data_IF_531184211614
#
_entry.id   IF_531184211614
#
_cell.length_a   1.000
_cell.length_b   1.000
_cell.length_c   1.000
_cell.angle_alpha   90.00
_cell.angle_beta   90.00
_cell.angle_gamma   90.00
#
_symmetry.space_group_name_H-M   'P 1'
#
loop_
_entity.id
_entity.type
_entity.pdbx_description
1 polymer ?
#
# COMPACT_ATOMS: atom_id res chain seq x y z
N UNK A 1 -24.55 9.96 16.50
CA UNK A 1 -23.83 8.65 17.19
C UNK A 1 -25.05 8.17 17.61
N UNK A 2 -25.26 6.88 17.15
CA UNK A 2 -26.06 5.56 17.67
C UNK A 2 -26.30 5.77 19.47
N UNK A 3 -27.58 5.70 19.95
CA UNK A 3 -27.52 5.49 21.63
C UNK A 3 -26.74 4.60 22.03
N UNK A 4 -26.44 3.77 21.69
CA UNK A 4 -25.56 2.39 22.08
C UNK A 4 -24.20 2.83 22.51
N UNK A 5 -23.74 3.74 21.44
CA UNK A 5 -22.26 4.73 22.04
C UNK A 5 -21.85 5.86 22.09
N UNK A 6 -22.87 6.22 22.78
CA UNK A 6 -23.02 7.71 23.43
C UNK A 6 -22.13 7.63 24.72
N UNK A 7 -22.25 6.86 25.37
CA UNK A 7 -21.51 7.27 26.66
C UNK A 7 -20.26 7.20 26.71
N UNK A 8 -19.53 5.44 25.67
CA UNK A 8 -18.30 5.14 25.25
C UNK A 8 -17.92 6.47 24.53
N UNK A 9 -18.24 7.21 23.70
CA UNK A 9 -17.62 8.70 22.75
C UNK A 9 -17.41 9.30 24.01
N UNK A 10 -18.32 10.08 24.96
CA UNK A 10 -17.67 11.02 25.70
C UNK A 10 -16.76 11.13 26.72
N UNK A 11 -16.74 9.44 27.19
CA UNK A 11 -15.70 9.03 27.91
C UNK A 11 -14.32 9.23 27.09
N UNK A 12 -14.74 9.22 26.17
CA UNK A 12 -13.40 8.54 25.15
C UNK A 12 -12.61 9.89 24.78
N UNK A 13 -13.57 11.37 24.31
CA UNK A 13 -12.91 12.57 24.35
C UNK A 13 -12.33 13.09 25.75
N UNK A 14 -13.20 12.98 26.77
CA UNK A 14 -12.92 13.51 27.73
C UNK A 14 -10.86 12.88 28.29
N UNK A 15 -11.03 11.66 28.03
CA UNK A 15 -9.82 11.14 27.79
C UNK A 15 -8.38 11.58 27.22
N UNK A 16 -9.18 12.71 26.08
CA UNK A 16 -7.96 13.22 25.11
C UNK A 16 -6.98 12.98 24.57
N UNK A 17 -7.12 11.45 24.23
CA UNK A 17 -5.65 10.64 23.07
C UNK A 17 -6.46 10.89 22.13
N UNK A 18 -6.69 11.93 21.18
CA UNK A 18 -7.44 12.10 19.86
C UNK A 18 -5.94 12.19 19.46
N UNK A 19 -5.67 11.17 17.95
CA UNK A 19 -4.84 11.37 16.92
C UNK A 19 -5.39 12.22 15.88
N UNK A 20 -4.81 12.20 15.00
CA UNK A 20 -5.34 13.15 13.84
C UNK A 20 -4.31 11.95 12.65
N UNK A 21 -4.78 11.79 11.71
CA UNK A 21 -3.94 11.68 10.65
C UNK A 21 -4.35 11.88 8.91
N UNK A 22 -3.78 12.38 8.09
CA UNK A 22 -3.44 13.02 7.17
C UNK A 22 -4.37 11.52 5.98
N UNK A 23 -5.43 12.67 5.41
CA UNK A 23 -6.36 11.66 4.27
C UNK A 23 -5.46 11.91 3.25
N UNK A 24 -4.56 10.90 2.57
CA UNK A 24 -4.47 11.33 1.09
C UNK A 24 -4.62 10.41 0.00
N UNK A 25 -4.43 10.79 -1.07
CA UNK A 25 -4.69 10.43 -2.67
C UNK A 25 -3.21 10.45 -2.93
N UNK A 26 -2.64 9.57 -3.65
CA UNK A 26 -1.39 9.41 -4.60
C UNK A 26 -2.06 8.18 -5.59
N UNK A 27 -1.76 9.04 -7.25
CA UNK A 27 -1.67 7.84 -8.08
C UNK A 27 -0.76 7.42 -8.31
N UNK A 28 -0.58 5.69 -8.76
CA UNK A 28 0.26 5.13 -8.90
C UNK A 28 1.10 5.81 -10.49
N UNK A 29 2.41 6.18 -10.25
CA UNK A 29 3.41 6.44 -11.38
C UNK A 29 4.29 5.77 -11.33
N UNK A 30 4.71 4.73 -12.78
CA UNK A 30 5.86 4.15 -12.54
C UNK A 30 6.97 4.68 -12.68
N UNK A 31 7.57 4.88 -11.74
CA UNK A 31 9.57 5.37 -12.55
C UNK A 31 10.41 4.44 -12.08
N UNK A 32 10.64 3.81 -13.05
CA UNK A 32 11.67 2.35 -13.04
C UNK A 32 13.23 3.02 -12.40
N UNK A 33 13.72 2.41 -11.24
CA UNK A 33 14.90 2.48 -11.04
C UNK A 33 15.38 1.35 -10.65
N UNK A 34 17.09 1.12 -11.21
CA UNK A 34 17.29 -0.01 -11.12
C UNK A 34 17.73 -0.73 -9.79
N UNK A 35 17.35 -2.01 -9.31
CA UNK A 35 17.64 -2.54 -8.11
C UNK A 35 16.67 -1.82 -6.81
N UNK A 36 16.17 -1.04 -7.11
CA UNK A 36 14.64 -0.94 -6.57
C UNK A 36 13.29 -0.61 -7.23
N UNK A 37 12.18 -1.09 -5.96
CA UNK A 37 11.18 -1.24 -6.31
C UNK A 37 10.03 -0.07 -5.39
N UNK A 38 9.18 0.21 -5.21
CA UNK A 38 7.83 1.44 -4.87
C UNK A 38 6.96 0.12 -4.50
N UNK A 39 6.34 0.18 -2.94
CA UNK A 39 5.20 0.01 -2.76
C UNK A 39 4.30 -0.11 -1.80
N UNK A 40 3.14 -0.37 -1.91
CA UNK A 40 2.28 -0.08 -1.24
C UNK A 40 1.65 1.56 -0.60
N UNK A 41 1.41 1.91 0.45
CA UNK A 41 0.95 3.35 0.43
C UNK A 41 2.21 4.03 0.05
N UNK A 42 3.57 3.96 0.01
CA UNK A 42 4.79 4.84 -0.88
C UNK A 42 4.22 4.68 -2.17
N UNK A 43 3.67 3.70 -3.03
CA UNK A 43 3.74 3.93 -4.32
C UNK A 43 1.74 4.11 -4.91
N UNK A 44 1.07 3.94 -4.00
CA UNK A 44 -0.33 4.05 -4.39
C UNK A 44 -1.16 4.66 -3.01
N UNK A 45 -0.98 5.72 -2.59
CA UNK A 45 -2.04 5.99 -1.35
C UNK A 45 -3.66 6.13 -1.96
N UNK A 46 -4.68 5.44 -1.24
CA UNK A 46 -6.15 5.85 -1.43
C UNK A 46 -6.47 6.57 -0.45
N UNK A 47 -7.95 7.11 -0.14
CA UNK A 47 -8.67 7.53 0.72
C UNK A 47 -8.83 6.47 2.01
N UNK A 48 -8.45 6.48 2.97
CA UNK A 48 -8.93 5.24 4.16
C UNK A 48 -10.12 4.40 4.34
N UNK A 49 -11.26 6.18 3.72
CA UNK A 49 -12.76 5.41 3.92
C UNK A 49 -12.99 3.81 3.65
N UNK A 50 -12.20 3.33 2.53
CA UNK A 50 -12.92 1.62 2.14
C UNK A 50 -11.78 1.06 2.94
N UNK A 51 -11.05 1.23 3.78
CA UNK A 51 -9.95 0.32 4.47
C UNK A 51 -9.09 -0.42 3.76
N UNK A 52 -8.97 -0.39 2.21
CA UNK A 52 -8.58 -1.26 1.09
C UNK A 52 -7.09 -0.97 1.15
N UNK A 53 -6.62 -0.29 1.78
CA UNK A 53 -5.29 -0.23 1.87
C UNK A 53 -4.04 -1.23 1.78
N UNK A 54 -4.28 -1.83 3.03
CA UNK A 54 -3.71 -3.12 3.40
C UNK A 54 -3.84 -4.41 2.25
N UNK A 55 -5.33 -4.60 1.87
CA UNK A 55 -5.48 -5.58 1.35
C UNK A 55 -5.14 -5.59 -0.10
N UNK A 56 -5.07 -3.99 -0.98
CA UNK A 56 -3.53 -3.65 -2.16
C UNK A 56 -2.51 -3.95 -2.17
N UNK A 57 -1.68 -3.71 -1.02
CA UNK A 57 -0.33 -4.37 -0.37
C UNK A 57 0.24 -5.41 -0.36
N UNK A 58 -1.57 -6.43 0.11
CA UNK A 58 -1.22 -8.10 0.13
C UNK A 58 -1.35 -8.56 -1.19
N UNK A 59 -2.21 -7.90 -1.89
CA UNK A 59 -2.33 -8.46 -2.62
C UNK A 59 -0.62 -8.36 -4.13
N UNK A 60 -0.20 -6.94 -4.06
CA UNK A 60 1.10 -6.63 -4.40
C UNK A 60 2.12 -7.68 -3.86
N UNK A 61 1.91 -8.28 -2.92
CA UNK A 61 3.29 -9.11 -2.37
C UNK A 61 2.82 -10.62 -2.80
N UNK A 62 1.63 -10.51 -3.20
CA UNK A 62 1.38 -12.35 -3.86
C UNK A 62 1.68 -11.87 -5.47
N UNK A 63 1.81 -10.81 -6.11
CA UNK A 63 2.09 -10.52 -7.31
C UNK A 63 3.72 -10.68 -7.68
N UNK A 64 4.07 -9.81 -6.55
CA UNK A 64 5.33 -9.20 -6.61
C UNK A 64 6.59 -11.41 -6.54
N UNK A 65 5.98 -11.78 -5.58
CA UNK A 65 6.79 -13.04 -4.92
C UNK A 65 6.44 -14.07 -6.45
N UNK A 66 5.20 -14.12 -7.21
CA UNK A 66 5.33 -15.05 -8.02
C UNK A 66 6.19 -14.53 -9.47
N UNK A 67 6.25 -13.17 -9.76
CA UNK A 67 6.98 -12.32 -10.21
C UNK A 67 8.64 -12.96 -10.01
N UNK A 68 8.76 -12.71 -9.24
CA UNK A 68 10.34 -12.85 -8.55
C UNK A 68 10.79 -14.49 -8.02
N UNK A 69 9.92 -15.90 -8.27
CA UNK A 69 10.24 -17.02 -7.89
C UNK A 69 10.37 -17.64 -8.87
N UNK A 70 10.82 -17.33 -10.32
CA UNK A 70 11.64 -17.57 -11.43
C UNK A 70 12.89 -17.16 -11.13
N UNK A 71 13.34 -16.41 -10.80
CA UNK A 71 14.32 -15.52 -10.33
C UNK A 71 15.67 -16.24 -9.70
N UNK A 72 16.47 -16.49 -9.66
CA UNK A 72 17.56 -17.49 -9.44
C UNK A 72 19.27 -16.13 -8.71
N UNK A 73 19.47 -15.14 -9.69
CA UNK A 73 19.68 -13.91 -9.50
C UNK A 73 18.83 -12.45 -9.32
N UNK A 74 19.12 -11.60 -8.63
CA UNK A 74 18.71 -11.02 -8.09
C UNK A 74 19.89 -9.18 -8.28
N UNK A 75 21.20 -9.72 -8.64
CA UNK A 75 22.04 -8.50 -9.21
C UNK A 75 21.88 -8.30 -10.45
N UNK A 76 21.34 -8.53 -11.46
CA UNK A 76 21.13 -7.99 -12.74
C UNK A 76 19.68 -6.89 -12.35
N UNK A 77 19.94 -5.93 -12.02
CA UNK A 77 19.08 -4.67 -11.79
C UNK A 77 18.43 -4.39 -13.19
N UNK A 78 19.01 -4.67 -14.57
CA UNK A 78 18.57 -4.14 -15.77
C UNK A 78 17.62 -5.04 -15.81
N UNK A 79 17.85 -6.71 -15.63
CA UNK A 79 16.77 -7.26 -16.37
C UNK A 79 15.86 -7.41 -15.28
N UNK A 80 15.97 -7.64 -13.89
CA UNK A 80 14.85 -7.51 -13.22
C UNK A 80 13.78 -6.00 -13.34
N UNK A 81 14.40 -4.91 -13.96
CA UNK A 81 13.64 -3.56 -14.03
C UNK A 81 12.43 -4.03 -15.18
N UNK A 82 13.37 -4.96 -16.01
CA UNK A 82 11.92 -4.99 -17.49
C UNK A 82 11.06 -5.91 -17.07
N UNK A 83 11.65 -7.04 -16.06
CA UNK A 83 10.99 -8.30 -15.38
C UNK A 83 9.82 -7.30 -14.26
N UNK A 84 10.34 -6.48 -13.35
CA UNK A 84 9.24 -5.74 -12.85
C UNK A 84 8.49 -4.40 -13.23
N UNK A 85 8.39 -4.33 -14.80
CA UNK A 85 7.65 -3.37 -15.56
C UNK A 85 6.21 -4.17 -15.74
N UNK A 86 6.19 -6.02 -15.76
CA UNK A 86 4.61 -6.65 -15.89
C UNK A 86 4.13 -6.35 -14.27
N UNK A 87 4.74 -5.89 -13.21
CA UNK A 87 4.19 -5.76 -11.49
C UNK A 87 3.23 -4.42 -12.26
N UNK A 88 3.77 -3.67 -13.10
CA UNK A 88 2.97 -2.12 -13.08
C UNK A 88 1.94 -2.08 -14.06
N UNK A 89 1.92 -3.56 -15.13
CA UNK A 89 0.57 -3.65 -15.95
C UNK A 89 -0.73 -4.59 -15.09
N UNK A 90 0.30 -5.75 -14.21
CA UNK A 90 -0.86 -6.76 -13.58
C UNK A 90 -1.42 -6.38 -13.01
N UNK A 91 -1.00 -5.05 -11.84
CA UNK A 91 -2.07 -4.50 -11.02
C UNK A 91 -2.87 -3.65 -10.85
N UNK A 92 -2.56 -3.61 -12.75
CA UNK A 92 -4.23 -2.48 -12.85
C UNK A 92 -5.76 -3.04 -12.96
#
# INVERSE_FOLDING_TARGET
IPSQLHDSFIAAIEKGNIRTMPNRSMPALPHPTPGAILMGDAFNMRHPLTGGGMTVALSDIVLLRNLLKPLVDLNDASSLCKYLESFYTLRK
#
